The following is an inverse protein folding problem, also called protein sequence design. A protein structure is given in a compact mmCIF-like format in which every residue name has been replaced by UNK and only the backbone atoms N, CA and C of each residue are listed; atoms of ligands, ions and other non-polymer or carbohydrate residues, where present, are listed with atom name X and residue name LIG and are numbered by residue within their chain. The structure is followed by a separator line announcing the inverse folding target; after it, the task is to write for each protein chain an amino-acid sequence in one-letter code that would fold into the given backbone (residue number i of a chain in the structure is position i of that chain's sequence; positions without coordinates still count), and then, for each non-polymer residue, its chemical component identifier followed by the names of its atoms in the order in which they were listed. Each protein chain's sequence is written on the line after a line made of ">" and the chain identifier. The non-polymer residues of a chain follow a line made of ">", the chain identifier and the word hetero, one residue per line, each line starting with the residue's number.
data_IF_993402602897
#
_entry.id   IF_993402602897
#
_cell.length_a   1.000
_cell.length_b   1.000
_cell.length_c   1.000
_cell.angle_alpha   90.00
_cell.angle_beta   90.00
_cell.angle_gamma   90.00
#
_symmetry.space_group_name_H-M   'P 1'
#
loop_
_entity.id
_entity.type
_entity.pdbx_description
1 polymer ?
#
# COMPACT_ATOMS: atom_id res chain seq x y z
N UNK A 1 12.98 -28.74 -0.28
CA UNK A 1 11.92 -28.60 -0.88
C UNK A 1 11.38 -27.03 -0.96
N UNK A 2 11.32 -25.82 -0.26
CA UNK A 2 10.97 -24.64 -0.27
C UNK A 2 11.57 -24.12 -1.38
N UNK A 3 13.04 -24.34 -1.87
CA UNK A 3 13.69 -23.71 -2.75
C UNK A 3 12.86 -24.03 -4.33
N UNK A 4 12.81 -25.46 -4.21
CA UNK A 4 12.02 -25.92 -5.03
C UNK A 4 10.21 -24.76 -5.37
N UNK A 5 9.87 -25.03 -4.08
CA UNK A 5 8.48 -23.89 -3.89
C UNK A 5 8.88 -22.45 -4.46
N UNK A 6 10.09 -22.13 -3.82
CA UNK A 6 10.13 -20.29 -4.73
C UNK A 6 10.61 -20.37 -6.47
N UNK A 7 10.66 -21.58 -6.73
CA UNK A 7 10.74 -21.50 -8.48
C UNK A 7 9.99 -21.39 -9.05
N UNK A 8 8.85 -22.26 -8.11
CA UNK A 8 7.56 -22.48 -8.93
C UNK A 8 6.57 -21.41 -8.92
N UNK A 9 7.07 -20.71 -7.43
CA UNK A 9 6.59 -19.25 -7.49
C UNK A 9 6.48 -18.35 -8.46
N UNK A 10 8.29 -18.21 -8.51
CA UNK A 10 8.96 -17.57 -9.84
C UNK A 10 8.27 -17.35 -10.96
N UNK A 11 7.62 -18.47 -11.41
CA UNK A 11 7.23 -19.08 -12.95
C UNK A 11 6.22 -18.83 -13.00
N UNK A 12 5.47 -18.28 -11.94
CA UNK A 12 3.60 -18.56 -11.73
C UNK A 12 2.84 -19.71 -12.02
N UNK A 13 3.40 -20.60 -11.57
CA UNK A 13 3.49 -22.05 -11.71
C UNK A 13 2.17 -22.59 -10.23
N UNK A 14 1.62 -22.03 -10.00
CA UNK A 14 0.55 -21.87 -8.49
C UNK A 14 0.15 -23.54 -7.95
N UNK A 15 -0.23 -23.78 -9.33
CA UNK A 15 -0.85 -25.39 -9.39
C UNK A 15 0.37 -26.30 -8.55
N UNK A 16 1.63 -26.29 -9.02
CA UNK A 16 2.28 -27.37 -8.60
C UNK A 16 2.67 -26.95 -7.43
N UNK A 17 2.92 -25.18 -7.15
CA UNK A 17 3.01 -24.50 -6.16
C UNK A 17 2.52 -24.73 -4.85
N UNK A 18 1.14 -25.02 -4.93
CA UNK A 18 0.51 -25.31 -3.69
C UNK A 18 0.03 -26.75 -3.39
N UNK A 19 0.84 -27.92 -4.32
CA UNK A 19 0.70 -29.16 -4.11
C UNK A 19 1.92 -29.54 -2.96
N UNK A 20 3.17 -28.37 -3.26
CA UNK A 20 4.47 -29.04 -2.22
C UNK A 20 4.01 -28.43 -1.12
N UNK A 21 3.39 -27.21 -1.20
CA UNK A 21 2.96 -26.38 0.32
C UNK A 21 1.85 -27.06 0.81
N UNK A 22 1.06 -28.21 0.36
CA UNK A 22 -0.02 -29.15 1.22
C UNK A 22 1.27 -30.37 1.96
N UNK A 23 2.07 -30.37 1.20
CA UNK A 23 3.36 -31.41 1.55
C UNK A 23 4.14 -30.93 2.63
N UNK A 24 4.64 -29.86 2.37
CA UNK A 24 5.56 -29.10 3.68
C UNK A 24 4.81 -28.90 4.55
N UNK A 25 3.50 -28.40 4.74
CA UNK A 25 2.62 -28.59 5.80
C UNK A 25 2.48 -29.37 6.48
N UNK A 26 1.78 -30.71 6.23
CA UNK A 26 1.86 -31.86 6.69
C UNK A 26 2.99 -32.56 7.08
N UNK A 27 4.51 -32.17 6.37
CA UNK A 27 5.47 -32.64 7.36
C UNK A 27 5.69 -31.40 8.44
N UNK A 28 5.11 -30.60 8.85
CA UNK A 28 4.85 -29.59 9.73
C UNK A 28 3.79 -29.65 10.70
N UNK A 29 3.05 -30.55 10.73
CA UNK A 29 2.01 -30.82 11.65
C UNK A 29 2.18 -31.65 12.58
N UNK A 30 1.30 -31.48 13.67
CA UNK A 30 1.44 -32.73 14.98
C UNK A 30 0.59 -34.09 14.32
N UNK A 31 0.42 -34.95 14.76
CA UNK A 31 -0.16 -36.55 15.06
C UNK A 31 -1.88 -35.97 14.70
N UNK A 32 -1.86 -34.87 15.80
CA UNK A 32 -3.59 -34.36 15.94
C UNK A 32 -3.90 -33.37 15.00
N UNK A 33 -2.82 -32.83 13.82
CA UNK A 33 -3.32 -31.73 13.10
C UNK A 33 -2.68 -30.58 13.02
N UNK A 34 -2.49 -29.84 14.04
CA UNK A 34 -2.05 -29.09 14.49
C UNK A 34 -0.11 -28.42 14.28
N UNK A 35 -0.42 -27.57 14.05
CA UNK A 35 1.38 -26.77 13.52
C UNK A 35 2.60 -27.38 14.74
N UNK A 36 3.44 -28.21 14.76
CA UNK A 36 4.41 -28.31 15.62
C UNK A 36 5.62 -27.07 15.42
N UNK A 37 5.19 -26.54 16.60
CA UNK A 37 5.90 -25.24 17.24
C UNK A 37 7.18 -25.33 16.70
N UNK A 38 7.77 -26.77 17.12
CA UNK A 38 9.07 -26.86 17.60
C UNK A 38 10.11 -26.68 15.96
N UNK A 39 8.80 -26.67 14.58
CA UNK A 39 9.66 -26.25 13.49
C UNK A 39 9.38 -24.95 12.95
N UNK A 40 8.90 -24.22 13.97
CA UNK A 40 8.54 -22.67 13.45
C UNK A 40 9.44 -22.11 12.65
N UNK A 41 10.20 -21.63 12.39
CA UNK A 41 10.76 -21.65 10.89
C UNK A 41 10.90 -21.62 10.08
N UNK A 42 10.17 -23.18 9.84
CA UNK A 42 10.01 -24.04 8.86
C UNK A 42 8.49 -23.55 8.27
N UNK A 43 7.78 -23.95 9.50
CA UNK A 43 6.62 -22.93 8.87
C UNK A 43 6.62 -21.62 8.60
N UNK A 44 7.11 -20.84 8.99
CA UNK A 44 7.27 -19.30 8.47
C UNK A 44 7.51 -19.45 7.38
N UNK A 45 8.50 -20.21 6.74
CA UNK A 45 8.94 -20.24 5.42
C UNK A 45 7.81 -20.52 4.68
N UNK A 46 6.92 -21.35 5.17
CA UNK A 46 5.97 -21.93 3.79
C UNK A 46 4.36 -21.04 4.39
N UNK A 47 4.56 -20.23 5.13
CA UNK A 47 3.75 -19.43 5.42
C UNK A 47 3.67 -18.50 4.48
N UNK A 48 5.36 -17.60 4.38
CA UNK A 48 5.21 -16.68 3.22
C UNK A 48 5.36 -16.75 2.13
N UNK A 49 5.73 -18.17 1.36
CA UNK A 49 5.84 -18.26 0.09
C UNK A 49 4.01 -18.83 -0.10
N UNK A 50 3.01 -18.91 0.56
CA UNK A 50 1.52 -19.28 0.38
C UNK A 50 1.11 -18.20 0.60
N UNK A 51 1.40 -17.09 1.52
CA UNK A 51 0.93 -15.38 1.75
C UNK A 51 1.89 -15.03 0.10
N UNK A 52 2.83 -14.81 -0.09
CA UNK A 52 3.07 -14.75 -1.36
C UNK A 52 2.72 -14.86 -2.87
N UNK A 53 1.78 -16.08 -2.61
CA UNK A 53 1.14 -16.97 -4.00
C UNK A 53 -0.51 -16.19 -3.88
N UNK A 54 -1.37 -16.20 -2.34
CA UNK A 54 -2.13 -15.32 -2.34
C UNK A 54 -2.20 -14.14 -2.62
N UNK A 55 -1.10 -13.52 -2.31
CA UNK A 55 -1.37 -12.09 -2.77
C UNK A 55 -0.88 -11.67 -3.99
N UNK A 56 -0.21 -12.39 -4.86
CA UNK A 56 -0.34 -12.18 -6.31
C UNK A 56 -1.65 -12.91 -6.63
N UNK A 57 -2.32 -13.82 -6.61
CA UNK A 57 -3.46 -13.98 -6.82
C UNK A 57 -4.95 -12.97 -6.44
N UNK A 58 -4.54 -12.21 -5.43
CA UNK A 58 -5.10 -10.81 -5.20
C UNK A 58 -6.59 -11.66 -4.05
N UNK A 59 -6.08 -13.02 -3.38
CA UNK A 59 -7.21 -13.71 -2.64
C UNK A 59 -6.98 -13.21 -1.35
N UNK A 60 -7.52 -12.07 -0.80
CA UNK A 60 -7.47 -11.40 0.50
C UNK A 60 -8.03 -12.29 1.43
N UNK A 61 -9.22 -13.07 1.53
CA UNK A 61 -9.85 -13.79 2.56
C UNK A 61 -8.73 -14.80 2.94
N UNK A 62 -7.64 -15.72 1.61
CA UNK A 62 -7.31 -16.85 2.41
C UNK A 62 -6.02 -16.06 3.18
N UNK A 63 -5.61 -15.36 2.24
CA UNK A 63 -4.44 -14.48 2.73
C UNK A 63 -4.25 -14.08 4.27
N UNK A 64 -5.41 -13.17 4.55
CA UNK A 64 -5.83 -12.63 5.92
C UNK A 64 -5.62 -13.67 7.25
N UNK A 65 -6.66 -15.24 6.72
CA UNK A 65 -6.58 -16.05 7.56
C UNK A 65 -5.16 -17.11 7.88
N UNK A 66 -4.04 -17.00 6.77
CA UNK A 66 -2.30 -17.53 7.29
C UNK A 66 -1.80 -16.22 7.52
N UNK A 67 -2.15 -15.21 7.78
CA UNK A 67 -1.33 -13.80 8.05
C UNK A 67 -1.20 -13.52 9.36
N UNK A 68 -2.65 -13.85 9.88
CA UNK A 68 -2.89 -13.86 11.00
C UNK A 68 -2.48 -15.24 11.89
N UNK A 69 -2.62 -16.63 11.37
CA UNK A 69 -1.95 -17.53 11.64
C UNK A 69 -0.54 -17.18 11.68
N UNK A 70 0.40 -16.50 10.55
CA UNK A 70 1.67 -16.70 10.76
C UNK A 70 2.10 -15.93 11.93
N UNK A 71 1.48 -14.69 12.35
CA UNK A 71 2.02 -14.12 13.77
C UNK A 71 1.66 -14.90 14.84
N UNK A 72 0.81 -15.50 14.94
CA UNK A 72 1.06 -16.54 16.39
C UNK A 72 2.25 -17.17 16.39
N UNK A 73 3.02 -17.59 15.36
CA UNK A 73 4.06 -18.73 15.50
C UNK A 73 5.38 -18.17 16.43
N UNK A 74 5.49 -18.79 17.39
CA UNK A 74 6.47 -18.32 18.19
C UNK A 74 7.42 -18.91 17.94
N UNK A 75 8.21 -18.37 17.07
CA UNK A 75 9.78 -19.26 16.13
C UNK A 75 11.28 -18.39 17.64
N UNK A 76 12.00 -19.59 17.59
CA UNK A 76 12.75 -19.10 18.77
C UNK A 76 13.89 -17.88 17.97
N UNK A 77 13.57 -18.11 16.70
CA UNK A 77 14.58 -17.01 15.78
C UNK A 77 14.02 -16.82 14.58
N UNK A 78 12.89 -15.86 14.34
CA UNK A 78 12.39 -15.48 12.84
C UNK A 78 13.51 -15.02 12.11
N UNK A 79 13.77 -15.47 10.76
CA UNK A 79 14.61 -15.06 10.13
C UNK A 79 14.04 -13.45 9.52
N UNK A 80 14.80 -12.23 9.52
CA UNK A 80 14.30 -11.04 8.99
C UNK A 80 13.59 -11.42 8.34
N UNK A 81 14.03 -11.63 6.50
CA UNK A 81 14.34 -11.67 5.75
C UNK A 81 12.44 -12.13 5.24
N UNK A 82 11.90 -13.42 6.52
CA UNK A 82 10.86 -13.99 6.01
C UNK A 82 10.23 -13.23 6.69
N UNK A 83 10.15 -12.76 7.63
CA UNK A 83 9.51 -11.48 8.56
C UNK A 83 9.10 -10.09 7.32
N UNK A 84 9.75 -9.71 6.49
CA UNK A 84 9.51 -8.60 5.40
C UNK A 84 8.49 -9.40 4.82
N UNK A 85 9.02 -10.55 4.31
CA UNK A 85 7.92 -10.77 3.13
C UNK A 85 6.20 -10.92 3.66
N UNK A 86 6.17 -12.01 5.03
CA UNK A 86 4.71 -11.75 5.80
C UNK A 86 4.24 -10.77 5.53
N UNK A 87 5.22 -9.79 6.79
CA UNK A 87 4.60 -8.04 6.60
C UNK A 87 4.53 -7.19 5.73
N UNK A 88 5.40 -7.29 4.19
CA UNK A 88 5.36 -6.39 3.32
C UNK A 88 3.53 -6.95 2.70
N UNK A 89 3.40 -8.68 2.25
CA UNK A 89 2.09 -9.10 1.94
C UNK A 89 0.72 -8.55 2.63
N UNK A 90 1.06 -8.74 4.35
CA UNK A 90 0.14 -8.02 4.64
C UNK A 90 0.15 -6.37 4.94
N UNK A 91 0.89 -5.49 4.41
CA UNK A 91 0.63 -4.35 4.47
C UNK A 91 -0.07 -4.32 3.07
N UNK A 92 0.13 -4.89 1.78
CA UNK A 92 -0.38 -4.87 1.09
C UNK A 92 -2.11 -5.18 1.00
N UNK A 93 -2.24 -6.09 1.68
CA UNK A 93 -3.58 -6.45 1.82
C UNK A 93 -4.35 -5.92 2.63
N UNK A 94 -3.69 -5.09 3.57
CA UNK A 94 -4.64 -3.87 4.62
C UNK A 94 -4.87 -2.75 3.98
N UNK A 95 -3.68 -2.23 2.78
CA UNK A 95 -4.27 -1.52 1.65
C UNK A 95 -5.10 -1.14 0.95
N UNK A 96 -5.43 -3.04 0.48
CA UNK A 96 -6.44 -2.91 -0.75
C UNK A 96 -7.93 -3.17 0.18
N UNK A 97 -7.75 -3.22 1.13
CA UNK A 97 -9.12 -3.46 2.47
C UNK A 97 -9.26 -1.87 2.68
N UNK A 98 -8.45 -0.45 2.69
CA UNK A 98 -8.67 0.37 3.08
C UNK A 98 -8.52 0.43 4.57
N UNK A 99 -7.76 -0.37 4.81
CA UNK A 99 -6.98 -0.12 6.71
C UNK A 99 -5.81 0.28 7.02
N UNK A 100 -5.49 1.57 5.98
CA UNK A 100 -4.54 2.19 6.05
C UNK A 100 -3.41 2.32 7.34
N UNK A 101 -4.01 2.57 8.27
CA UNK A 101 -3.53 2.25 9.66
C UNK A 101 -2.42 1.42 9.85
N UNK A 102 -2.88 -0.05 9.79
CA UNK A 102 -2.59 -1.48 9.69
C UNK A 102 -1.48 -1.50 8.48
N UNK A 103 -2.10 -1.13 7.14
CA UNK A 103 -0.87 -0.93 6.08
C UNK A 103 0.73 -0.20 6.52
N UNK A 104 0.37 0.78 7.08
CA UNK A 104 1.51 1.35 7.26
C UNK A 104 2.10 0.91 8.59
N UNK A 105 1.54 0.10 8.97
CA UNK A 105 2.42 -0.73 10.30
C UNK A 105 3.50 -1.56 10.35
N UNK A 106 2.71 -2.67 9.18
CA UNK A 106 3.32 -3.99 8.28
C UNK A 106 4.01 -3.52 7.16
N UNK A 107 4.06 -2.07 6.76
CA UNK A 107 5.01 -1.95 5.39
C UNK A 107 6.50 -1.23 6.34
N UNK A 108 6.53 -0.38 7.35
CA UNK A 108 7.10 -0.22 8.34
C UNK A 108 8.03 -1.23 9.31
N UNK A 109 7.14 -1.87 9.17
CA UNK A 109 7.91 -3.43 10.14
C UNK A 109 8.52 -4.19 9.11
N UNK A 110 7.91 -4.35 8.01
CA UNK A 110 8.95 -5.09 6.49
C UNK A 110 9.90 -4.28 6.29
N UNK A 111 10.06 -2.92 5.88
CA UNK A 111 10.91 -1.71 6.03
C UNK A 111 12.13 -2.32 6.76
N UNK A 112 11.72 -2.40 8.06
CA UNK A 112 13.00 -2.87 9.26
C UNK A 112 13.46 -4.31 9.23
N UNK A 113 12.69 -5.01 9.01
CA UNK A 113 12.88 -6.53 8.64
C UNK A 113 14.17 -6.59 7.85
N UNK A 114 13.32 -6.13 6.02
CA UNK A 114 14.20 -5.82 5.00
C UNK A 114 15.67 -5.13 5.69
N UNK A 115 15.84 -3.93 6.05
CA UNK A 115 17.01 -2.99 6.16
C UNK A 115 17.60 -3.94 7.17
N UNK A 116 17.57 -4.78 8.25
CA UNK A 116 18.10 -5.49 9.37
C UNK A 116 18.99 -6.69 8.66
N UNK A 117 18.36 -7.08 7.27
CA UNK A 117 18.51 -8.46 6.12
C UNK A 117 19.58 -7.76 5.46
N UNK A 118 20.06 -6.38 5.07
CA UNK A 118 20.34 -6.11 3.88
C UNK A 118 19.93 -6.47 2.76
N UNK A 119 18.62 -6.42 2.74
CA UNK A 119 17.56 -6.74 1.24
C UNK A 119 17.60 -5.39 0.59
N UNK A 120 17.67 -5.63 -0.63
CA UNK A 120 17.21 -4.41 -1.80
C UNK A 120 15.80 -4.32 -1.48
N UNK A 121 14.92 -4.48 -1.48
CA UNK A 121 13.00 -4.89 -1.11
C UNK A 121 13.39 -3.81 -0.06
N UNK A 122 14.09 -3.04 0.84
CA UNK A 122 13.90 -2.51 1.48
C UNK A 122 13.36 -0.86 1.03
N UNK A 123 13.66 -0.16 -0.04
CA UNK A 123 13.50 0.51 -0.69
C UNK A 123 11.96 0.71 -1.33
N UNK A 124 11.68 -0.24 -2.27
CA UNK A 124 10.29 -0.82 -2.39
C UNK A 124 9.26 -0.83 -1.61
N UNK A 125 10.00 -1.11 -0.08
CA UNK A 125 8.69 -1.21 1.12
C UNK A 125 8.39 0.10 1.67
N UNK A 126 9.47 0.73 1.79
CA UNK A 126 9.54 2.67 1.79
C UNK A 126 8.83 3.18 1.14
N UNK A 127 8.35 2.86 -0.42
CA UNK A 127 7.68 3.66 -1.42
C UNK A 127 6.71 3.11 -1.06
N UNK A 128 6.10 1.55 -0.23
CA UNK A 128 4.86 1.55 0.09
C UNK A 128 4.04 2.13 1.28
N UNK A 129 5.10 1.92 2.65
CA UNK A 129 4.66 3.21 3.53
C UNK A 129 4.57 4.43 3.33
N UNK A 130 4.94 4.91 2.61
CA UNK A 130 4.99 6.65 1.85
C UNK A 130 3.68 6.88 1.05
N UNK A 131 3.49 5.81 0.48
CA UNK A 131 2.21 5.53 0.01
C UNK A 131 0.61 5.23 0.51
N UNK A 132 1.30 4.51 1.82
CA UNK A 132 0.24 4.26 2.70
C UNK A 132 -0.23 5.51 3.40
N UNK A 133 1.31 6.38 3.91
CA UNK A 133 1.20 7.17 4.86
C UNK A 133 0.12 8.52 4.15
N UNK A 134 0.39 8.81 2.65
CA UNK A 134 -0.56 9.79 2.18
C UNK A 134 -1.95 8.77 1.98
N UNK A 135 -1.81 7.97 1.73
CA UNK A 135 -3.54 8.10 1.50
C UNK A 135 -4.23 7.53 3.51
N UNK A 136 -3.48 7.40 4.24
CA UNK A 136 -4.31 7.58 5.42
C UNK A 136 -4.15 9.30 6.03
N UNK A 137 -3.81 10.15 4.97
CA UNK A 137 -4.17 11.44 5.08
C UNK A 137 -3.06 12.20 6.08
N UNK A 138 -2.34 11.19 6.38
CA UNK A 138 -1.62 11.50 7.63
C UNK A 138 -0.89 12.71 7.69
N UNK A 139 -0.46 13.59 8.22
CA UNK A 139 0.47 15.27 8.11
C UNK A 139 1.34 14.64 8.68
N UNK A 140 1.93 13.77 8.82
CA UNK A 140 3.35 13.58 9.80
C UNK A 140 4.25 13.05 8.56
N UNK A 141 5.42 13.70 8.41
CA UNK A 141 6.35 12.93 7.10
C UNK A 141 7.01 11.38 7.46
N UNK A 142 6.70 10.50 6.87
CA UNK A 142 7.46 9.13 6.86
C UNK A 142 9.00 9.19 7.37
N UNK A 143 9.43 10.18 6.50
CA UNK A 143 11.15 10.57 6.72
C UNK A 143 11.73 11.01 7.75
N UNK A 144 10.58 11.29 8.77
CA UNK A 144 11.15 12.11 9.79
C UNK A 144 11.48 10.99 11.01
N UNK A 145 11.18 9.56 10.84
CA UNK A 145 11.58 8.62 11.59
C UNK A 145 12.67 8.26 11.70
N UNK A 146 13.65 7.93 12.76
CA UNK A 146 15.54 7.64 12.93
C UNK A 146 15.34 6.62 11.18
N UNK A 147 14.35 5.61 11.10
CA UNK A 147 15.16 4.29 10.64
C UNK A 147 15.15 5.04 9.37
N UNK A 148 13.68 5.61 8.95
CA UNK A 148 13.65 6.23 7.31
C UNK A 148 14.22 7.11 6.70
N UNK A 149 14.94 8.22 7.63
CA UNK A 149 15.29 9.37 7.66
C UNK A 149 16.92 9.39 6.44
N UNK A 150 17.89 8.46 7.00
CA UNK A 150 19.09 7.85 5.79
C UNK A 150 18.33 7.92 4.34
N UNK A 151 17.24 7.47 3.94
CA UNK A 151 16.77 7.06 2.19
C UNK A 151 16.11 8.46 2.08
N UNK A 152 16.05 9.02 2.90
CA UNK A 152 15.24 10.55 2.28
C UNK A 152 15.78 11.22 1.07
N UNK A 153 17.32 11.38 1.05
CA UNK A 153 17.99 11.95 -0.51
C UNK A 153 18.63 10.31 -1.28
N UNK A 154 17.99 9.43 -1.65
CA UNK A 154 17.81 8.34 -1.85
C UNK A 154 17.38 8.29 -3.65
N UNK A 155 18.48 8.22 -4.60
CA UNK A 155 17.57 8.20 -5.76
C UNK A 155 16.23 7.64 -6.42
N UNK A 156 16.16 6.73 -5.63
CA UNK A 156 14.94 5.43 -5.61
C UNK A 156 13.51 6.34 -4.91
N UNK A 157 14.11 6.80 -3.56
CA UNK A 157 13.13 7.57 -2.92
C UNK A 157 12.83 8.99 -3.29
N UNK A 158 13.68 9.47 -4.05
CA UNK A 158 13.14 10.84 -4.18
C UNK A 158 12.36 11.67 -4.55
N UNK A 159 11.52 10.69 -5.67
CA UNK A 159 10.60 10.91 -6.41
C UNK A 159 9.26 10.61 -5.28
N UNK A 160 9.39 9.82 -4.37
CA UNK A 160 8.22 9.35 -3.47
C UNK A 160 8.54 10.67 -2.57
N UNK A 161 9.52 11.08 -2.28
CA UNK A 161 9.94 12.37 -1.10
C UNK A 161 9.64 13.36 -1.52
N UNK A 162 9.15 14.07 -2.83
CA UNK A 162 9.13 15.23 -3.69
C UNK A 162 7.27 15.18 -3.79
N UNK A 163 7.19 13.73 -4.13
CA UNK A 163 5.60 13.61 -4.26
C UNK A 163 4.80 13.92 -2.30
N UNK A 164 5.36 13.62 -1.40
CA UNK A 164 4.82 13.46 -0.38
C UNK A 164 4.88 15.47 -0.06
N UNK A 165 5.58 16.01 -0.36
CA UNK A 165 5.48 17.45 -0.36
C UNK A 165 4.69 17.96 -1.00
N UNK A 166 4.79 17.92 -2.17
CA UNK A 166 3.65 18.33 -3.20
C UNK A 166 1.97 18.29 -2.42
N UNK A 167 1.59 16.34 -1.83
CA UNK A 167 0.53 16.10 -1.29
C UNK A 167 0.02 16.97 -0.27
N UNK A 168 1.39 16.83 0.81
CA UNK A 168 1.17 18.45 1.90
C UNK A 168 0.58 19.01 2.01
N UNK A 169 1.46 20.34 0.46
CA UNK A 169 1.21 21.54 0.44
C UNK A 169 0.05 21.40 -0.07
N UNK A 170 -1.09 20.32 -0.77
CA UNK A 170 -1.92 20.42 -1.54
C UNK A 170 -1.72 21.00 -3.08
N UNK A 171 -0.25 20.93 -3.73
CA UNK A 171 -0.19 21.11 -4.68
C UNK A 171 -0.12 20.60 -5.91
N UNK A 172 -1.61 20.29 -6.90
CA UNK A 172 -2.06 19.24 -7.45
C UNK A 172 -1.27 19.70 -8.69
N UNK A 173 -0.60 20.86 -9.13
CA UNK A 173 0.18 20.20 -10.63
C UNK A 173 1.52 20.09 -10.09
N UNK A 174 2.12 20.54 -9.27
CA UNK A 174 3.71 20.05 -9.05
C UNK A 174 3.39 18.62 -8.40
N UNK A 175 2.41 18.26 -8.04
CA UNK A 175 2.53 16.50 -7.82
C UNK A 175 1.64 15.74 -9.07
N UNK A 176 1.15 16.46 -10.00
CA UNK A 176 0.93 15.92 -11.09
C UNK A 176 2.21 15.69 -12.28
N UNK A 177 2.80 16.71 -12.43
CA UNK A 177 4.17 16.98 -13.02
C UNK A 177 5.44 15.83 -12.25
N UNK A 178 5.22 15.75 -10.65
CA UNK A 178 6.45 14.72 -10.49
C UNK A 178 5.85 13.38 -10.56
N UNK A 179 4.22 13.08 -11.06
CA UNK A 179 4.07 11.53 -11.31
C UNK A 179 4.77 11.91 -12.91
N UNK A 180 4.59 12.57 -13.91
CA UNK A 180 4.86 12.60 -15.65
C UNK A 180 6.22 12.51 -15.29
N UNK A 181 7.30 13.55 -14.58
CA UNK A 181 8.62 13.05 -14.61
C UNK A 181 9.04 12.12 -14.33
N UNK A 182 8.71 11.18 -13.15
CA UNK A 182 9.16 10.24 -12.46
C UNK A 182 8.17 8.94 -12.68
N UNK A 183 7.47 8.81 -14.36
CA UNK A 183 6.62 7.66 -14.59
C UNK A 183 7.53 6.32 -14.39
N UNK A 184 8.61 6.28 -14.99
CA UNK A 184 9.36 4.71 -14.74
C UNK A 184 9.28 4.86 -13.57
N UNK A 185 9.75 5.16 -12.50
CA UNK A 185 10.77 5.25 -11.04
C UNK A 185 9.11 4.77 -9.98
N UNK A 186 7.92 5.30 -10.27
CA UNK A 186 6.60 5.34 -9.90
C UNK A 186 5.45 4.35 -10.23
N UNK A 187 5.48 4.39 -11.43
CA UNK A 187 4.69 3.39 -12.21
C UNK A 187 4.92 2.24 -12.56
N UNK A 188 6.25 2.17 -12.64
CA UNK A 188 6.95 0.81 -12.83
C UNK A 188 6.38 -0.20 -12.03
N UNK A 189 6.04 -0.14 -10.82
CA UNK A 189 5.44 -1.03 -10.21
C UNK A 189 3.88 -1.22 -9.68
N UNK A 190 3.58 -2.27 -10.19
CA UNK A 190 2.07 -2.58 -10.55
C UNK A 190 0.99 -1.95 -9.41
N UNK A 191 1.63 -2.43 -8.24
CA UNK A 191 0.47 -2.20 -6.86
C UNK A 191 0.68 -0.43 -6.29
N UNK A 192 2.00 0.11 -6.67
CA UNK A 192 2.06 1.81 -6.61
C UNK A 192 0.86 2.57 -7.09
N UNK A 193 0.70 1.90 -8.77
CA UNK A 193 -0.31 2.25 -9.88
C UNK A 193 -1.47 1.81 -9.54
N UNK A 194 -1.92 0.71 -8.86
CA UNK A 194 -3.49 0.29 -8.27
C UNK A 194 -4.05 1.22 -7.18
N UNK A 195 -3.24 2.63 -6.81
CA UNK A 195 -3.57 3.09 -5.98
C UNK A 195 -3.55 4.65 -6.35
N UNK A 196 -2.53 5.26 -7.26
CA UNK A 196 -2.31 6.52 -7.68
C UNK A 196 -3.47 7.42 -7.87
N UNK A 197 -4.52 6.85 -8.60
CA UNK A 197 -5.40 7.07 -8.41
C UNK A 197 -6.50 7.99 -7.67
N UNK A 198 -6.67 6.70 -6.61
CA UNK A 198 -6.65 7.19 -4.93
C UNK A 198 -5.98 8.73 -4.18
N UNK A 199 -4.94 8.54 -4.53
CA UNK A 199 -3.99 9.89 -4.04
C UNK A 199 -4.27 10.80 -4.72
N UNK A 200 -4.58 10.93 -5.85
CA UNK A 200 -4.92 12.20 -6.62
C UNK A 200 -6.65 12.25 -6.46
N UNK A 201 -7.20 11.83 -6.14
CA UNK A 201 -8.82 11.51 -5.53
C UNK A 201 -8.50 12.25 -4.11
N UNK A 202 -7.76 12.08 -3.79
CA UNK A 202 -7.41 12.36 -2.44
C UNK A 202 -7.28 13.87 -2.16
N UNK A 203 -5.96 14.19 -3.01
CA UNK A 203 -5.44 15.32 -2.94
C UNK A 203 -6.23 16.95 -3.82
N UNK A 204 -7.15 16.25 -4.67
CA UNK A 204 -8.31 17.59 -5.09
C UNK A 204 -9.05 17.46 -4.30
N UNK A 205 -9.72 16.28 -3.70
CA UNK A 205 -10.55 16.37 -2.51
C UNK A 205 -10.41 17.64 -1.60
N UNK A 206 -9.38 17.39 -0.64
CA UNK A 206 -8.68 18.49 0.14
C UNK A 206 -8.41 19.66 -0.46
N UNK A 207 -8.03 20.14 -1.50
CA UNK A 207 -7.77 21.18 -2.17
C UNK A 207 -9.60 21.46 -2.69
N UNK A 208 -10.20 20.73 -2.66
CA UNK A 208 -11.70 21.50 -3.45
C UNK A 208 -12.17 21.67 -1.72
N UNK A 209 -12.22 21.09 -0.76
CA UNK A 209 -12.80 21.49 0.59
C UNK A 209 -12.36 23.12 0.99
N UNK A 210 -11.18 23.10 0.80
CA UNK A 210 -9.99 24.86 0.85
C UNK A 210 -10.60 25.47 0.36
N UNK A 211 -10.79 25.52 -1.32
CA UNK A 211 -11.28 25.90 -2.63
C UNK A 211 -13.11 26.95 -1.77
N UNK A 212 -13.78 25.96 -1.63
CA UNK A 212 -15.08 26.48 -2.02
C UNK A 212 -15.49 27.04 -0.46
N UNK A 213 -14.31 26.90 0.89
CA UNK A 213 -14.74 27.44 2.23
C UNK A 213 -15.05 29.12 1.79
N UNK A 214 -14.31 29.98 1.71
CA UNK A 214 -14.46 30.93 1.10
C UNK A 214 -15.76 31.36 0.64
N UNK A 215 -16.66 30.70 -0.01
CA UNK A 215 -17.84 30.38 -1.36
C UNK A 215 -19.23 30.10 -0.90
N UNK A 216 -20.18 31.51 -0.77
CA UNK A 216 -21.63 30.82 -0.40
C UNK A 216 -22.14 30.27 -1.98
N UNK A 217 -21.61 30.92 -3.21
CA UNK A 217 -22.07 30.08 -4.58
C UNK A 217 -20.35 30.09 -5.26
N UNK A 218 -20.20 28.91 -5.98
CA UNK A 218 -18.55 28.52 -6.90
C UNK A 218 -19.62 28.18 -8.23
N UNK A 219 -18.75 28.85 -9.15
CA UNK A 219 -18.93 28.14 -10.76
C UNK A 219 -18.11 27.14 -10.59
N UNK A 220 -18.83 25.62 -11.70
CA UNK A 220 -17.90 24.50 -11.75
C UNK A 220 -16.93 24.54 -12.93
N UNK A 221 -17.32 25.51 -13.86
CA UNK A 221 -15.94 25.73 -14.80
C UNK A 221 -14.87 26.35 -13.66
N UNK A 222 -15.00 27.06 -12.73
CA UNK A 222 -13.87 27.75 -11.79
C UNK A 222 -12.87 26.73 -11.03
N UNK A 223 -13.90 25.66 -10.41
CA UNK A 223 -13.28 24.62 -10.06
C UNK A 223 -12.37 23.77 -10.41
N UNK A 224 -13.07 23.17 -12.10
CA UNK A 224 -12.42 22.71 -12.66
C UNK A 224 -11.13 23.22 -13.20
N UNK A 225 -10.65 24.74 -13.31
CA UNK A 225 -9.58 25.42 -13.55
C UNK A 225 -8.41 25.07 -12.28
N UNK A 226 -9.35 24.60 -11.19
CA UNK A 226 -8.56 24.90 -10.11
C UNK A 226 -7.75 23.20 -9.89
N UNK A 227 -8.74 22.60 -9.86
CA UNK A 227 -8.27 21.07 -9.54
C UNK A 227 -7.74 20.45 -10.89
N UNK A 228 -7.98 20.45 -12.03
CA UNK A 228 -7.03 20.63 -13.40
C UNK A 228 -7.49 19.25 -13.89
N UNK A 229 -9.08 19.13 -13.94
CA UNK A 229 -10.17 18.10 -14.45
C UNK A 229 -11.33 18.56 -14.67
N UNK A 230 -11.90 17.82 -15.85
CA UNK A 230 -12.86 18.36 -16.48
C UNK A 230 -14.15 18.48 -15.46
N UNK A 231 -14.99 19.33 -16.29
CA UNK A 231 -16.37 19.83 -15.18
C UNK A 231 -17.21 18.70 -14.77
N UNK A 232 -17.52 17.42 -15.75
CA UNK A 232 -18.24 16.63 -15.16
C UNK A 232 -16.93 15.53 -14.05
N UNK A 233 -15.56 15.36 -13.64
CA UNK A 233 -15.07 14.90 -12.92
C UNK A 233 -15.38 16.24 -11.65
N UNK A 234 -15.89 17.26 -11.89
CA UNK A 234 -15.98 17.68 -10.77
C UNK A 234 -17.35 17.63 -9.93
N UNK A 235 -18.42 17.73 -10.74
CA UNK A 235 -19.78 16.85 -10.75
C UNK A 235 -19.54 15.80 -9.51
N UNK A 236 -18.51 15.10 -10.25
CA UNK A 236 -18.47 13.46 -9.60
C UNK A 236 -18.45 13.36 -8.23
N UNK A 237 -16.88 14.24 -7.73
CA UNK A 237 -15.99 15.24 -6.85
C UNK A 237 -17.46 15.29 -6.07
N UNK A 238 -18.08 16.41 -6.50
CA UNK A 238 -18.74 17.15 -5.28
C UNK A 238 -19.98 16.26 -4.61
N UNK A 239 -20.08 15.42 -5.54
CA UNK A 239 -21.52 14.29 -5.54
C UNK A 239 -20.86 13.23 -4.20
N UNK A 240 -19.95 12.71 -4.13
CA UNK A 240 -19.47 12.25 -2.94
C UNK A 240 -18.71 12.56 -1.95
N UNK A 241 -18.14 14.15 -1.99
CA UNK A 241 -17.92 15.14 -0.77
C UNK A 241 -19.10 15.29 -0.09
N UNK A 242 -20.57 15.39 -0.82
CA UNK A 242 -22.05 15.92 0.13
C UNK A 242 -22.63 14.18 0.23
N UNK A 243 -22.36 13.13 -0.32
CA UNK A 243 -22.86 12.28 0.57
C UNK A 243 -22.05 11.77 1.51
N UNK A 244 -20.45 11.84 1.42
CA UNK A 244 -19.56 11.58 2.42
C UNK A 244 -20.15 12.74 3.79
N UNK A 245 -20.73 13.59 3.17
CA UNK A 245 -21.46 14.85 4.21
C UNK A 245 -20.21 15.83 4.82
N UNK A 246 -18.94 15.67 3.86
CA UNK A 246 -17.99 16.06 3.98
C UNK A 246 -17.91 17.59 3.71
N UNK A 247 -18.96 18.12 2.81
CA UNK A 247 -19.35 19.47 1.70
C UNK A 247 -20.56 19.60 2.50
N UNK A 248 -21.47 20.73 2.97
CA UNK A 248 -22.72 21.41 3.03
C UNK A 248 -22.86 21.69 1.56
N UNK A 249 -23.81 21.19 0.61
CA UNK A 249 -24.40 21.98 -0.19
C UNK A 249 -25.26 21.51 -1.22
N UNK A 250 -25.59 21.95 -2.93
CA UNK A 250 -26.69 21.90 -3.44
C UNK A 250 -25.70 22.19 -4.78
N UNK A 251 -26.13 21.36 -5.86
CA UNK A 251 -25.76 21.45 -7.15
C UNK A 251 -27.09 22.07 -7.62
N UNK A 252 -26.38 23.00 -8.26
CA UNK A 252 -27.75 23.61 -9.52
C UNK A 252 -26.87 23.37 -11.15
N UNK A 253 -27.53 21.91 -11.63
CA UNK A 253 -27.47 21.46 -12.71
C UNK A 253 -27.12 22.73 -14.02
N UNK A 254 -28.24 23.40 -14.14
CA UNK A 254 -28.77 24.65 -14.95
C UNK A 254 -27.71 25.92 -15.12
N UNK A 255 -27.99 25.83 -13.66
CA UNK A 255 -26.78 27.36 -13.88
C UNK A 255 -25.13 26.96 -13.78
N UNK A 256 -24.79 25.96 -13.74
CA UNK A 256 -23.34 24.78 -13.18
C UNK A 256 -22.94 25.87 -12.13
N UNK A 257 -23.30 25.91 -10.63
CA UNK A 257 -23.13 26.04 -9.88
C UNK A 257 -23.22 25.14 -8.79
#
# INVERSE_FOLDING_TARGET
>A
MTKLGKLYFDRGEYGKLSRILKQLHSSCTTQDGEDDLKKGTQLLEIYALEIQMYTAQKNNKKLKALYDQSLHIKSAIPHPLILGVIRECGGKMHLRENEFEKAHTDFFEAFKNYDESGSPRRTTCLKYLVLANMLMKSGINPFDSQEAKPYKNDPEILAMTNLVSAYQNNDINDFEKILKQNRETIMDDPFIREHIEDLLRNIRTQVLIKLIKPYTRIKIAFISGELNIEPSDVESLLVSCILESTIYGRIDQVKKF
#
